data_IF_271902847696
#
_entry.id   IF_271902847696
#
_cell.length_a   1.000
_cell.length_b   1.000
_cell.length_c   1.000
_cell.angle_alpha   90.00
_cell.angle_beta   90.00
_cell.angle_gamma   90.00
#
_symmetry.space_group_name_H-M   'P 1'
#
loop_
_entity.id
_entity.type
_entity.pdbx_description
1 polymer ?
#
# COMPACT_ATOMS: atom_id res chain seq x y z
N UNK A 1 -15.05 75.31 1.27
CA UNK A 1 -15.65 74.65 1.20
C UNK A 1 -15.53 74.37 -0.68
N UNK A 2 -15.41 73.24 -1.10
CA UNK A 2 -15.91 72.62 -2.62
C UNK A 2 -14.73 70.99 -2.72
N UNK A 3 -15.92 70.18 -2.14
CA UNK A 3 -15.41 68.51 -1.64
C UNK A 3 -16.12 67.68 -3.15
N UNK A 4 -15.00 67.22 -4.57
CA UNK A 4 -15.78 66.54 -5.40
C UNK A 4 -14.74 65.94 -5.97
N UNK A 5 -13.82 64.67 -6.77
CA UNK A 5 -15.14 63.23 -6.51
C UNK A 5 -13.88 62.10 -6.76
N UNK A 6 -14.43 60.97 -5.76
CA UNK A 6 -13.48 59.89 -5.74
C UNK A 6 -13.85 59.23 -6.73
N UNK A 7 -13.68 58.91 -7.72
CA UNK A 7 -13.24 57.72 -8.99
C UNK A 7 -13.46 56.26 -8.56
N UNK A 8 -14.22 55.87 -7.83
CA UNK A 8 -14.83 54.33 -7.69
C UNK A 8 -14.21 53.07 -9.35
N UNK A 9 -12.95 52.51 -9.72
CA UNK A 9 -12.88 52.04 -10.41
C UNK A 9 -13.02 50.26 -9.78
N UNK A 10 -14.20 50.23 -10.65
CA UNK A 10 -14.58 48.58 -10.22
C UNK A 10 -14.04 47.36 -11.18
N UNK A 11 -13.06 46.56 -10.60
CA UNK A 11 -12.30 45.99 -11.43
C UNK A 11 -13.65 44.60 -11.39
N UNK A 12 -14.00 44.17 -12.58
CA UNK A 12 -14.69 42.78 -13.40
C UNK A 12 -13.38 41.79 -13.08
N UNK A 13 -14.37 41.22 -12.15
CA UNK A 13 -12.86 40.04 -11.70
C UNK A 13 -13.19 38.75 -12.77
N UNK A 14 -12.63 38.52 -13.99
CA UNK A 14 -12.71 37.91 -15.07
C UNK A 14 -13.33 36.14 -14.07
N UNK A 15 -14.59 35.68 -14.09
CA UNK A 15 -14.16 34.50 -13.99
C UNK A 15 -13.82 33.20 -14.52
N UNK A 16 -13.27 32.46 -13.52
CA UNK A 16 -11.97 31.12 -13.86
C UNK A 16 -12.90 30.52 -14.46
N UNK A 17 -13.13 30.27 -15.75
CA UNK A 17 -13.37 29.28 -16.44
C UNK A 17 -12.85 28.18 -16.03
N UNK A 18 -14.06 27.47 -15.13
CA UNK A 18 -13.59 25.91 -15.04
C UNK A 18 -13.64 24.85 -15.78
N UNK A 19 -12.61 24.53 -16.31
CA UNK A 19 -12.11 23.41 -17.37
C UNK A 19 -13.25 22.26 -16.93
N UNK A 20 -14.08 21.78 -17.09
CA UNK A 20 -14.98 20.88 -17.00
C UNK A 20 -13.89 19.68 -17.85
N UNK A 21 -12.83 18.65 -17.22
CA UNK A 21 -12.64 17.45 -17.59
C UNK A 21 -12.95 16.79 -19.29
N UNK A 22 -12.42 16.48 -19.83
CA UNK A 22 -12.89 16.28 -21.32
C UNK A 22 -13.59 14.96 -20.78
N UNK A 23 -14.51 14.55 -21.38
CA UNK A 23 -15.78 12.93 -20.86
C UNK A 23 -13.88 12.25 -21.22
N UNK A 24 -13.95 10.79 -20.27
CA UNK A 24 -12.57 10.07 -20.70
C UNK A 24 -13.16 9.34 -22.01
N UNK A 25 -12.17 9.28 -22.57
CA UNK A 25 -12.72 8.34 -23.86
C UNK A 25 -13.56 6.97 -23.72
N UNK A 26 -14.12 6.29 -23.93
CA UNK A 26 -14.43 5.21 -23.78
C UNK A 26 -13.45 4.60 -23.63
N UNK A 27 -13.09 3.34 -22.58
CA UNK A 27 -11.95 2.63 -22.67
C UNK A 27 -12.28 1.45 -23.56
N UNK A 28 -11.47 1.41 -24.71
CA UNK A 28 -11.96 0.14 -25.90
C UNK A 28 -12.05 -1.05 -25.41
N UNK A 29 -12.84 -2.09 -25.90
CA UNK A 29 -12.86 -2.98 -25.20
C UNK A 29 -11.90 -3.93 -24.79
N UNK A 30 -11.66 -4.54 -23.80
CA UNK A 30 -10.59 -5.89 -23.33
C UNK A 30 -10.37 -5.69 -21.98
N UNK A 31 -8.97 -5.42 -21.56
CA UNK A 31 -8.35 -5.70 -20.39
C UNK A 31 -7.18 -4.45 -20.66
N UNK A 32 -6.51 -3.68 -20.45
CA UNK A 32 -5.83 -2.92 -20.70
C UNK A 32 -4.72 -2.66 -18.97
N UNK A 33 -3.40 -3.08 -19.24
CA UNK A 33 -2.74 -2.78 -18.18
C UNK A 33 -1.94 -1.40 -18.05
N UNK A 34 -1.65 -0.71 -16.77
CA UNK A 34 -1.76 0.52 -16.34
C UNK A 34 -0.97 0.75 -14.97
N UNK A 35 -0.72 1.87 -14.87
CA UNK A 35 -0.15 2.18 -13.68
C UNK A 35 -0.80 3.46 -12.79
N UNK A 36 -1.28 3.50 -11.42
CA UNK A 36 -1.90 4.45 -10.93
C UNK A 36 -1.52 5.85 -10.64
N UNK A 37 -1.76 7.03 -10.93
CA UNK A 37 -1.01 8.55 -11.20
C UNK A 37 -1.51 9.11 -9.84
N UNK A 38 -2.74 8.96 -9.50
CA UNK A 38 -3.41 9.92 -8.55
C UNK A 38 -4.50 8.96 -8.23
N UNK A 39 -4.91 9.77 -7.13
CA UNK A 39 -5.83 8.64 -6.03
C UNK A 39 -6.76 10.01 -6.06
N UNK A 40 -8.45 10.16 -6.24
CA UNK A 40 -9.42 11.00 -5.96
C UNK A 40 -10.28 10.07 -5.11
N UNK A 41 -11.10 10.53 -4.55
CA UNK A 41 -12.08 10.36 -3.51
C UNK A 41 -12.36 8.66 -3.72
N UNK A 42 -13.38 8.69 -4.51
CA UNK A 42 -14.22 7.98 -5.17
C UNK A 42 -13.37 6.97 -6.38
N UNK A 43 -12.51 7.14 -6.91
CA UNK A 43 -12.08 7.07 -8.46
C UNK A 43 -10.57 7.09 -8.92
N UNK A 44 -9.49 6.05 -9.34
CA UNK A 44 -7.72 6.12 -9.63
C UNK A 44 -8.12 6.88 -11.10
N UNK A 45 -6.89 8.07 -11.13
CA UNK A 45 -6.32 8.04 -12.09
C UNK A 45 -5.39 7.35 -12.37
N UNK A 46 -5.49 6.33 -14.10
CA UNK A 46 -4.95 5.41 -14.35
C UNK A 46 -4.06 5.68 -15.54
N UNK A 47 -2.95 5.85 -16.00
CA UNK A 47 -2.07 5.66 -16.94
C UNK A 47 -1.80 4.37 -17.44
N UNK A 48 -2.88 4.57 -18.78
CA UNK A 48 -2.11 2.83 -19.50
C UNK A 48 -0.86 2.70 -20.17
N UNK A 49 -0.60 1.66 -20.42
CA UNK A 49 0.96 1.75 -21.15
C UNK A 49 0.74 2.33 -22.29
N UNK A 50 -0.12 2.11 -22.97
CA UNK A 50 -0.16 3.51 -24.50
C UNK A 50 -0.26 4.75 -24.08
N UNK A 51 -0.22 5.25 -22.72
CA UNK A 51 0.02 6.52 -22.15
C UNK A 51 -1.67 7.27 -21.95
N UNK A 52 -2.50 6.73 -22.74
CA UNK A 52 -3.99 6.89 -22.03
C UNK A 52 -4.52 7.22 -21.10
N UNK A 53 -5.19 8.42 -20.61
CA UNK A 53 -5.13 8.51 -18.95
C UNK A 53 -6.84 7.76 -18.75
N UNK A 54 -7.14 6.98 -18.06
CA UNK A 54 -8.18 6.86 -18.01
C UNK A 54 -8.63 7.24 -16.26
N UNK A 55 -9.78 7.55 -15.67
CA UNK A 55 -10.51 7.38 -14.88
C UNK A 55 -11.03 6.07 -14.51
N UNK A 56 -10.73 5.37 -13.32
CA UNK A 56 -11.35 3.89 -13.36
C UNK A 56 -11.51 3.79 -11.74
N UNK A 57 -12.77 3.13 -11.42
CA UNK A 57 -12.92 2.66 -9.98
C UNK A 57 -13.05 1.22 -9.61
N UNK A 58 -12.32 1.29 -8.35
CA UNK A 58 -12.23 -0.38 -8.02
C UNK A 58 -13.73 -1.19 -8.71
N UNK A 59 -13.30 -2.43 -8.82
CA UNK A 59 -14.78 -3.11 -9.03
C UNK A 59 -14.85 -3.72 -7.37
N UNK A 60 -16.12 -4.65 -7.14
CA UNK A 60 -16.12 -4.54 -5.44
C UNK A 60 -15.66 -5.31 -5.15
N UNK A 61 -14.93 -6.04 -5.64
CA UNK A 61 -14.07 -6.97 -5.12
C UNK A 61 -12.55 -6.90 -5.38
N UNK A 62 -12.08 -5.73 -5.52
CA UNK A 62 -10.94 -5.08 -5.11
C UNK A 62 -10.74 -4.40 -3.71
N UNK A 63 -10.33 -5.17 -2.82
CA UNK A 63 -9.69 -4.68 -1.85
C UNK A 63 -8.89 -3.50 -1.77
N UNK A 64 -9.58 -2.08 -1.03
CA UNK A 64 -9.31 -0.95 -1.15
C UNK A 64 -7.53 -0.44 -0.58
N UNK A 65 -6.93 -1.29 0.40
CA UNK A 65 -5.81 -1.67 1.01
C UNK A 65 -4.66 -1.92 -0.67
N UNK A 66 -5.11 -2.48 -1.38
CA UNK A 66 -4.15 -3.42 -2.51
C UNK A 66 -4.27 -2.29 -3.39
N UNK A 67 -5.21 -1.27 -3.96
CA UNK A 67 -5.07 0.17 -4.86
C UNK A 67 -3.68 1.03 -4.23
N UNK A 68 -3.88 1.00 -2.96
CA UNK A 68 -2.84 2.09 -2.12
C UNK A 68 -2.05 1.65 -2.11
N UNK A 69 -1.70 0.20 -1.90
CA UNK A 69 -0.18 -0.72 -2.35
C UNK A 69 0.43 -0.36 -4.00
N UNK A 70 -0.51 -0.79 -4.83
CA UNK A 70 -0.17 -0.56 -5.91
C UNK A 70 0.32 1.24 -6.47
N UNK A 71 -0.14 2.00 -5.64
CA UNK A 71 0.08 3.17 -6.38
C UNK A 71 1.08 3.67 -5.87
N UNK A 72 1.66 3.30 -3.99
CA UNK A 72 2.98 3.57 -3.77
C UNK A 72 4.27 2.59 -4.58
N UNK A 73 4.05 1.55 -4.43
CA UNK A 73 4.82 0.78 -5.22
C UNK A 73 4.93 0.75 -6.79
N UNK A 74 4.10 1.91 -7.17
CA UNK A 74 4.30 1.97 -8.79
C UNK A 74 4.19 0.62 -9.29
N UNK A 75 2.85 -0.55 -8.77
CA UNK A 75 2.62 -1.69 -9.44
C UNK A 75 1.89 -1.46 -10.80
N UNK A 76 1.88 -2.40 -11.63
CA UNK A 76 0.83 -2.35 -12.84
C UNK A 76 -0.31 -2.66 -12.10
N UNK A 77 -1.24 -1.99 -12.90
CA UNK A 77 -2.88 -2.75 -12.50
C UNK A 77 -4.01 -2.70 -13.54
N UNK A 78 -4.77 -3.93 -13.65
CA UNK A 78 -5.45 -4.21 -15.02
C UNK A 78 -7.05 -3.82 -14.68
N UNK A 79 -7.14 -2.59 -15.69
CA UNK A 79 -8.26 -2.07 -16.10
C UNK A 79 -8.85 -2.57 -17.28
N UNK A 80 -10.58 -2.42 -17.03
CA UNK A 80 -11.48 -2.83 -18.35
C UNK A 80 -12.82 -1.76 -18.50
N UNK A 81 -13.40 -2.05 -19.59
CA UNK A 81 -15.00 -1.66 -19.75
C UNK A 81 -15.67 -1.98 -18.76
N UNK A 82 -16.10 -0.84 -17.57
CA UNK A 82 -17.60 -1.92 -17.01
C UNK A 82 -18.98 -0.80 -17.60
N UNK A 83 -19.77 -1.34 -16.93
CA UNK A 83 -21.08 -0.92 -16.70
C UNK A 83 -20.95 0.78 -16.87
N UNK A 84 -20.96 1.27 -16.33
CA UNK A 84 -20.49 2.80 -15.67
C UNK A 84 -19.19 3.39 -15.75
N UNK A 85 -18.26 2.90 -16.73
CA UNK A 85 -17.03 3.41 -17.11
C UNK A 85 -15.81 2.32 -16.53
N UNK A 86 -14.58 3.04 -17.18
CA UNK A 86 -13.18 1.55 -16.36
C UNK A 86 -13.38 1.58 -15.22
N UNK A 87 -13.33 0.36 -14.62
CA UNK A 87 -13.08 -0.40 -13.87
C UNK A 87 -11.38 -0.98 -13.65
N UNK A 88 -10.92 -1.30 -11.73
CA UNK A 88 -10.02 -1.51 -12.26
C UNK A 88 -9.95 -2.82 -11.65
N UNK A 89 -9.71 -3.65 -12.15
CA UNK A 89 -10.18 -5.47 -12.34
C UNK A 89 -8.99 -6.10 -10.94
N UNK A 90 -8.06 -5.24 -10.96
CA UNK A 90 -6.77 -5.66 -9.71
C UNK A 90 -5.59 -5.54 -10.12
N UNK A 91 -4.51 -6.46 -9.57
CA UNK A 91 -2.94 -5.29 -9.27
C UNK A 91 -2.64 -7.39 -10.66
N UNK A 92 -1.40 -6.62 -11.83
CA UNK A 92 -0.95 -7.62 -12.22
C UNK A 92 0.30 -7.97 -10.98
N UNK A 93 0.01 -8.87 -10.40
CA UNK A 93 1.24 -9.89 -9.88
C UNK A 93 2.11 -10.68 -10.72
N UNK A 94 3.40 -9.97 -11.25
CA UNK A 94 4.33 -10.65 -11.28
C UNK A 94 5.65 -11.81 -10.35
N UNK A 95 5.16 -11.63 -9.26
CA UNK A 95 5.53 -12.07 -8.23
C UNK A 95 4.54 -13.44 -7.12
N UNK A 96 5.09 -14.40 -6.86
CA UNK A 96 4.10 -14.74 -5.71
C UNK A 96 3.83 -13.66 -4.34
N UNK A 97 2.89 -13.03 -4.18
CA UNK A 97 3.13 -12.40 -2.72
C UNK A 97 2.30 -13.76 -1.95
N UNK A 98 3.01 -13.55 -0.70
CA UNK A 98 2.19 -14.19 0.53
C UNK A 98 0.49 -14.33 1.07
N UNK A 99 0.08 -15.43 1.10
CA UNK A 99 -1.35 -15.43 1.04
C UNK A 99 -1.84 -15.75 2.15
N UNK A 100 -2.98 -14.34 2.45
CA UNK A 100 -3.48 -14.26 3.71
C UNK A 100 -4.78 -14.82 3.29
N UNK A 101 -5.17 -15.66 4.59
CA UNK A 101 -6.09 -16.89 4.81
C UNK A 101 -7.17 -15.72 5.43
N UNK A 102 -8.67 -15.96 4.93
CA UNK A 102 -10.19 -15.90 5.67
C UNK A 102 -9.86 -15.77 7.29
N UNK A 103 -9.13 -15.90 8.02
CA UNK A 103 -9.72 -16.38 9.61
C UNK A 103 -8.28 -15.10 9.71
N UNK A 104 -7.41 -14.36 8.73
CA UNK A 104 -6.59 -13.31 9.12
C UNK A 104 -4.65 -14.14 9.16
N UNK A 105 -4.92 -14.72 8.88
CA UNK A 105 -3.35 -15.60 8.52
C UNK A 105 -2.46 -15.35 7.98
N UNK A 106 -1.02 -15.01 7.57
CA UNK A 106 -0.15 -14.92 6.74
C UNK A 106 0.57 -16.45 6.15
N UNK A 107 0.00 -17.17 5.50
CA UNK A 107 0.85 -18.09 5.34
C UNK A 107 1.80 -17.84 4.20
N UNK A 108 3.28 -18.10 4.55
CA UNK A 108 4.36 -18.04 3.82
C UNK A 108 5.14 -19.74 3.34
N UNK A 109 4.78 -20.10 2.15
CA UNK A 109 5.64 -22.00 1.66
C UNK A 109 6.73 -21.37 1.15
N UNK A 110 7.61 -22.61 1.32
CA UNK A 110 8.54 -22.42 -0.03
C UNK A 110 9.78 -23.48 0.65
N UNK A 111 10.58 -24.21 -0.31
CA UNK A 111 11.49 -24.77 -0.08
C UNK A 111 12.31 -24.16 1.58
N UNK A 112 12.94 -22.75 1.00
CA UNK A 112 13.57 -22.28 1.53
C UNK A 112 12.73 -20.73 1.95
N UNK A 113 12.96 -20.00 3.19
CA UNK A 113 12.31 -18.93 3.59
C UNK A 113 13.58 -18.30 4.00
N UNK A 114 13.68 -16.99 3.75
CA UNK A 114 14.52 -16.23 3.74
C UNK A 114 13.86 -15.05 4.62
N UNK A 115 14.30 -14.37 5.34
CA UNK A 115 13.71 -13.06 6.07
C UNK A 115 14.89 -12.10 6.49
N UNK A 116 15.17 -11.17 5.58
CA UNK A 116 16.33 -9.89 5.62
C UNK A 116 15.71 -9.07 6.10
N UNK A 117 15.77 -8.27 7.13
CA UNK A 117 15.62 -6.77 7.57
C UNK A 117 16.85 -5.77 7.56
N UNK A 118 16.47 -4.49 7.49
CA UNK A 118 17.36 -3.75 7.38
C UNK A 118 17.94 -3.40 9.16
N UNK A 119 16.70 -2.78 9.50
CA UNK A 119 16.95 -2.95 11.52
C UNK A 119 16.88 -3.68 12.25
N UNK A 120 15.81 -4.80 11.92
CA UNK A 120 15.46 -5.65 13.08
C UNK A 120 14.06 -6.06 12.22
N UNK A 121 14.20 -7.77 12.90
CA UNK A 121 13.16 -8.53 12.84
C UNK A 121 12.65 -9.09 13.98
N UNK A 122 11.28 -8.49 14.64
CA UNK A 122 10.86 -9.14 15.39
C UNK A 122 9.01 -9.87 15.47
N UNK A 123 9.45 -10.88 16.45
CA UNK A 123 8.23 -11.87 16.10
C UNK A 123 7.67 -11.52 17.32
N UNK A 124 5.99 -11.20 17.74
CA UNK A 124 5.24 -11.08 19.10
C UNK A 124 4.13 -11.57 18.94
N UNK A 125 3.58 -12.62 19.79
CA UNK A 125 2.48 -13.39 20.19
C UNK A 125 2.19 -12.70 21.72
N UNK A 126 1.15 -11.89 21.48
CA UNK A 126 0.24 -11.34 22.94
C UNK A 126 1.70 -10.84 23.96
N UNK A 127 1.92 -11.03 24.81
CA UNK A 127 2.66 -10.56 25.76
C UNK A 127 4.30 -11.14 25.30
N UNK A 128 4.58 -12.68 24.53
CA UNK A 128 6.13 -13.18 24.26
C UNK A 128 6.46 -12.29 23.45
N UNK A 129 7.78 -11.86 23.07
CA UNK A 129 8.61 -11.38 22.04
C UNK A 129 10.07 -12.06 22.01
N UNK A 130 10.46 -12.45 20.49
CA UNK A 130 11.63 -12.42 20.23
C UNK A 130 11.92 -11.79 19.18
N UNK A 131 13.17 -10.82 19.58
CA UNK A 131 13.67 -9.58 18.68
C UNK A 131 15.32 -10.33 18.27
N UNK A 132 15.61 -9.77 16.77
CA UNK A 132 16.56 -9.64 16.45
C UNK A 132 17.02 -8.33 16.47
N UNK A 133 18.25 -7.73 16.27
CA UNK A 133 18.55 -6.48 15.84
C UNK A 133 19.63 -5.94 14.94
N UNK A 134 19.78 -5.02 14.33
CA UNK A 134 21.23 -4.72 13.85
C UNK A 134 22.26 -5.04 14.37
N UNK A 135 22.85 -5.41 15.83
CA UNK A 135 23.98 -5.50 16.33
C UNK A 135 23.78 -7.22 16.78
N UNK A 136 23.59 -7.45 15.81
CA UNK A 136 22.96 -9.73 16.25
C UNK A 136 22.55 -9.61 17.40
N UNK A 137 22.17 -8.98 18.36
CA UNK A 137 21.08 -9.45 19.48
C UNK A 137 20.14 -9.95 19.56
N UNK A 138 20.06 -10.94 19.65
CA UNK A 138 18.67 -11.93 20.00
C UNK A 138 18.23 -11.76 22.07
N UNK A 139 16.78 -10.69 21.66
CA UNK A 139 16.57 -10.69 22.85
C UNK A 139 14.99 -11.47 22.58
N UNK A 140 14.92 -12.27 23.66
CA UNK A 140 13.40 -13.09 23.98
C UNK A 140 12.63 -12.68 25.50
N UNK A 141 12.06 -12.58 25.39
CA UNK A 141 10.31 -11.81 26.34
C UNK A 141 9.61 -12.98 26.59
N UNK A 142 9.07 -13.80 27.81
CA UNK A 142 7.98 -14.50 27.94
C UNK A 142 8.12 -14.98 29.14
N UNK A 143 6.67 -15.42 29.43
CA UNK A 143 6.41 -15.97 30.75
C UNK A 143 7.16 -17.45 30.95
N UNK A 144 6.92 -17.50 30.26
CA UNK A 144 7.41 -19.56 29.84
C UNK A 144 8.65 -19.70 28.90
N UNK A 145 9.79 -19.98 28.75
CA UNK A 145 9.96 -20.18 28.01
C UNK A 145 10.85 -21.92 28.09
N UNK A 146 11.17 -22.53 26.98
CA UNK A 146 11.56 -23.93 26.97
C UNK A 146 12.50 -24.27 26.14
N UNK A 147 13.93 -24.02 26.15
CA UNK A 147 14.87 -24.13 25.20
C UNK A 147 15.62 -25.72 25.32
N UNK A 148 14.88 -26.40 24.01
CA UNK A 148 15.02 -27.97 23.69
C UNK A 148 16.48 -27.80 22.95
N UNK A 149 17.52 -28.36 23.33
CA UNK A 149 18.69 -28.03 22.79
C UNK A 149 19.63 -29.72 22.69
N UNK A 150 19.97 -30.16 21.34
CA UNK A 150 20.28 -31.38 20.93
C UNK A 150 21.84 -31.32 21.64
N UNK A 151 22.62 -30.20 21.94
CA UNK A 151 24.01 -29.93 21.93
C UNK A 151 24.31 -29.10 23.56
N UNK A 152 25.51 -28.76 23.99
CA UNK A 152 26.15 -28.07 24.85
C UNK A 152 25.33 -27.00 25.04
N UNK A 153 24.65 -26.20 25.57
CA UNK A 153 24.55 -24.47 25.97
C UNK A 153 25.51 -24.10 26.85
N UNK A 154 26.39 -23.10 26.50
CA UNK A 154 27.58 -22.49 27.50
C UNK A 154 26.36 -21.60 27.57
N UNK A 155 25.40 -21.19 28.97
CA UNK A 155 24.92 -20.53 29.48
C UNK A 155 26.59 -19.29 30.50
N UNK A 156 26.68 -18.17 29.62
CA UNK A 156 28.03 -17.27 30.39
C UNK A 156 26.94 -16.07 31.14
N UNK A 157 26.22 -16.33 32.04
CA UNK A 157 25.42 -15.09 33.05
C UNK A 157 26.09 -14.64 34.16
N UNK A 158 26.30 -13.43 34.54
CA UNK A 158 25.95 -13.02 35.95
C UNK A 158 24.79 -13.26 36.83
N UNK A 159 23.77 -13.98 36.28
CA UNK A 159 22.64 -14.00 37.17
C UNK A 159 21.90 -15.39 36.65
N UNK A 160 22.11 -16.22 37.05
CA UNK A 160 21.09 -17.10 36.48
C UNK A 160 20.63 -18.05 37.76
N UNK A 161 19.09 -18.07 37.83
CA UNK A 161 18.38 -18.75 38.86
C UNK A 161 17.50 -19.67 38.08
N UNK A 162 18.15 -21.01 38.28
CA UNK A 162 17.31 -22.23 37.76
C UNK A 162 16.45 -22.77 39.31
N UNK A 163 15.43 -23.64 38.27
CA UNK A 163 14.36 -24.15 38.96
C UNK A 163 15.06 -25.16 40.25
#
# INVERSE_FOLDING_TARGET
MAKAAAASRTRVRAAAKVSEPPVAAALAPGVHPGRIEVRSRDAWRVRLLDGTLVRARPADEVEPGLLDECFRARRTVLVAAGPVGAVILGALQTACAPVREADGTLRVRGRRVEVQADEGIELRVGASAIRLDQRGVIKMVGNRMTLDVAAVVRVLSALVELP
#
